data_IF_157927799426
#
_entry.id   IF_157927799426
#
_cell.length_a   1.000
_cell.length_b   1.000
_cell.length_c   1.000
_cell.angle_alpha   90.00
_cell.angle_beta   90.00
_cell.angle_gamma   90.00
#
_symmetry.space_group_name_H-M   'P 1'
#
loop_
_entity.id
_entity.type
_entity.pdbx_description
1 polymer ?
#
# COMPACT_ATOMS: atom_id res chain seq x y z
N UNK A 1 2.19 18.89 0.13
CA UNK A 1 1.72 19.88 -0.27
C UNK A 1 2.32 20.42 -2.07
N UNK A 2 1.45 20.60 -3.08
CA UNK A 2 2.01 21.19 -4.10
C UNK A 2 1.53 22.36 -4.55
N UNK A 3 2.18 23.04 -5.39
CA UNK A 3 2.46 24.64 -5.43
C UNK A 3 0.48 25.37 -5.76
N UNK A 4 -0.09 24.46 -6.78
CA UNK A 4 -1.63 24.92 -7.04
C UNK A 4 -2.15 24.55 -5.54
N UNK A 5 -1.90 23.66 -4.56
CA UNK A 5 -2.90 23.23 -2.97
C UNK A 5 -2.28 24.60 -2.45
N UNK A 6 -1.08 25.13 -2.30
CA UNK A 6 -0.58 26.22 -1.91
C UNK A 6 -1.40 27.40 -2.08
N UNK A 7 -1.10 27.95 -3.74
CA UNK A 7 -2.04 28.92 -3.90
C UNK A 7 -3.63 28.26 -3.93
N UNK A 8 -4.17 27.62 -3.88
CA UNK A 8 -5.48 27.50 -3.34
C UNK A 8 -5.73 28.63 -1.91
N UNK A 9 -4.69 27.94 -1.07
CA UNK A 9 -4.80 28.00 0.52
C UNK A 9 -4.75 29.37 0.65
N UNK A 10 -3.79 30.38 -0.15
CA UNK A 10 -3.20 31.90 -0.14
C UNK A 10 -4.59 32.54 -0.50
N UNK A 11 -5.18 32.41 -1.26
CA UNK A 11 -6.24 33.01 -1.71
C UNK A 11 -7.45 32.99 -0.88
N UNK A 12 -7.42 31.70 -0.56
CA UNK A 12 -8.80 31.96 0.71
C UNK A 12 -8.03 32.81 1.53
N UNK A 13 -6.99 32.31 2.17
CA UNK A 13 -6.60 33.65 3.14
C UNK A 13 -6.75 35.06 2.94
N UNK A 14 -6.46 35.31 1.94
CA UNK A 14 -6.73 36.92 1.22
C UNK A 14 -7.99 37.31 0.83
N UNK A 15 -8.93 35.93 1.22
CA UNK A 15 -10.66 36.67 0.82
C UNK A 15 -11.10 36.99 2.12
N UNK A 16 -10.57 36.01 3.13
CA UNK A 16 -11.11 36.35 4.77
C UNK A 16 -9.87 36.36 5.79
N UNK A 17 -10.39 37.52 5.69
CA UNK A 17 -9.09 38.42 7.00
C UNK A 17 -9.37 37.33 8.58
N UNK A 18 -9.99 37.28 8.66
CA UNK A 18 -10.63 36.57 10.33
C UNK A 18 -10.12 34.62 10.07
N UNK A 19 -9.83 34.16 8.95
CA UNK A 19 -9.19 33.12 8.35
C UNK A 19 -8.10 32.48 9.65
N UNK A 20 -8.45 31.29 10.29
CA UNK A 20 -7.41 30.61 10.94
C UNK A 20 -6.99 29.72 10.30
N UNK A 21 -5.48 29.37 10.08
CA UNK A 21 -4.78 27.90 9.45
C UNK A 21 -4.19 27.54 10.28
N UNK A 22 -4.37 26.06 10.53
CA UNK A 22 -3.67 24.93 11.00
C UNK A 22 -3.27 24.22 9.90
N UNK A 23 -1.62 24.01 10.03
CA UNK A 23 -1.11 23.41 9.18
C UNK A 23 0.06 22.35 9.88
N UNK A 24 -0.38 21.00 9.41
CA UNK A 24 -0.07 19.78 10.28
C UNK A 24 0.95 19.09 9.18
N UNK A 25 2.01 18.72 9.88
CA UNK A 25 2.96 17.49 8.29
C UNK A 25 4.10 17.16 9.09
N UNK A 26 4.62 16.29 8.34
CA UNK A 26 5.66 15.77 8.59
C UNK A 26 6.79 15.92 7.38
N UNK A 27 8.00 16.89 7.33
CA UNK A 27 8.66 17.16 6.21
C UNK A 27 9.52 15.87 5.87
N UNK A 28 10.20 15.28 7.26
CA UNK A 28 10.84 14.00 6.78
C UNK A 28 10.22 12.91 5.98
N UNK A 29 8.89 12.80 6.35
CA UNK A 29 7.91 11.84 5.42
C UNK A 29 7.65 12.45 4.06
N UNK A 30 8.34 13.48 3.42
CA UNK A 30 7.36 14.04 2.02
C UNK A 30 8.83 13.61 1.36
N UNK A 31 7.79 12.36 0.36
CA UNK A 31 8.56 11.22 -0.90
C UNK A 31 7.82 11.40 -2.07
N UNK A 32 7.06 12.80 -2.09
CA UNK A 32 6.13 12.50 -3.11
C UNK A 32 6.50 13.88 -3.78
N UNK A 33 8.40 14.33 -3.98
CA UNK A 33 8.89 15.42 -4.72
C UNK A 33 8.34 15.12 -6.12
N UNK A 34 8.41 13.92 -6.52
CA UNK A 34 8.16 13.92 -8.14
C UNK A 34 6.73 13.75 -8.43
N UNK A 35 5.52 14.45 -7.75
CA UNK A 35 4.44 14.85 -7.66
C UNK A 35 4.39 16.81 -7.67
N UNK A 36 5.58 17.10 -7.15
CA UNK A 36 5.27 18.89 -6.81
C UNK A 36 5.19 19.08 -5.59
N UNK A 37 5.42 17.62 -4.47
CA UNK A 37 4.82 18.01 -3.47
C UNK A 37 6.35 18.68 -2.90
N UNK A 38 5.93 19.56 -2.41
CA UNK A 38 7.66 20.34 -1.43
C UNK A 38 7.45 20.92 0.18
N UNK A 39 7.83 20.73 0.64
CA UNK A 39 8.30 20.89 1.91
C UNK A 39 8.42 22.91 2.41
N UNK A 40 9.00 23.59 1.12
CA UNK A 40 8.69 25.07 1.19
C UNK A 40 7.92 25.64 1.40
N UNK A 41 7.04 25.09 0.81
CA UNK A 41 5.21 25.32 1.40
C UNK A 41 5.02 25.49 2.29
N UNK A 42 4.97 24.19 3.11
CA UNK A 42 4.83 23.99 4.92
C UNK A 42 5.85 25.47 5.27
N UNK A 43 7.20 25.40 4.87
CA UNK A 43 7.56 26.38 5.96
C UNK A 43 7.44 27.60 5.80
N UNK A 44 6.75 28.04 4.38
CA UNK A 44 6.12 29.66 3.88
C UNK A 44 5.38 29.97 4.89
N UNK A 45 4.14 29.17 5.65
CA UNK A 45 3.70 29.25 6.67
C UNK A 45 4.42 30.32 7.75
N UNK A 46 5.69 29.57 8.03
CA UNK A 46 6.81 29.99 9.40
C UNK A 46 7.02 31.37 9.29
N UNK A 47 7.78 31.30 7.68
CA UNK A 47 9.02 32.50 6.94
C UNK A 47 7.82 33.45 6.35
N UNK A 48 6.77 33.54 5.94
CA UNK A 48 6.18 34.52 5.05
C UNK A 48 4.59 34.89 5.88
N UNK A 49 3.96 34.00 7.02
CA UNK A 49 2.86 34.31 6.97
C UNK A 49 3.08 34.24 8.64
N UNK A 50 4.36 34.27 9.41
CA UNK A 50 4.43 34.01 10.71
C UNK A 50 3.49 33.29 11.81
N UNK A 51 3.31 32.31 11.17
CA UNK A 51 3.04 31.01 11.70
C UNK A 51 3.90 30.42 13.32
N UNK A 52 3.23 30.49 14.36
CA UNK A 52 4.08 29.75 15.30
C UNK A 52 3.91 28.10 14.74
N UNK A 53 5.27 27.48 15.35
CA UNK A 53 5.87 26.25 15.27
C UNK A 53 5.42 25.23 16.21
N UNK A 54 5.08 24.05 16.16
CA UNK A 54 4.85 23.57 17.47
C UNK A 54 5.52 22.35 16.87
N UNK A 55 6.41 20.98 17.73
CA UNK A 55 6.78 20.10 16.97
C UNK A 55 6.23 19.16 18.38
N UNK A 56 5.80 18.24 17.67
CA UNK A 56 5.17 17.42 18.25
C UNK A 56 6.36 16.33 18.43
N UNK A 57 6.71 15.42 19.55
CA UNK A 57 7.61 14.86 19.55
C UNK A 57 7.73 13.45 20.41
N UNK A 58 6.25 13.27 20.81
CA UNK A 58 5.75 12.17 21.39
C UNK A 58 5.23 11.14 20.51
N UNK A 59 5.85 9.87 20.49
CA UNK A 59 5.58 9.03 19.84
C UNK A 59 4.75 7.83 20.52
N UNK A 60 3.72 8.07 20.40
CA UNK A 60 2.68 5.87 20.92
C UNK A 60 2.51 5.23 19.86
N UNK A 61 3.40 5.37 18.68
CA UNK A 61 3.42 3.75 17.98
C UNK A 61 4.19 3.17 18.38
N UNK A 62 5.53 3.68 18.15
CA UNK A 62 7.00 3.02 17.81
C UNK A 62 7.36 2.58 19.23
N UNK A 63 8.10 1.22 19.25
CA UNK A 63 8.80 0.85 20.16
C UNK A 63 10.35 1.28 20.58
N UNK A 64 10.96 1.43 21.34
CA UNK A 64 12.13 2.65 21.80
C UNK A 64 13.14 2.48 21.29
N UNK A 65 13.52 0.86 20.47
CA UNK A 65 14.92 0.64 19.69
C UNK A 65 14.22 1.38 17.95
N UNK A 66 13.11 1.09 17.57
CA UNK A 66 12.61 1.27 16.19
C UNK A 66 12.42 3.40 16.34
N UNK A 67 12.05 3.50 17.21
CA UNK A 67 12.36 5.46 17.45
C UNK A 67 13.36 5.55 17.31
N UNK A 68 14.98 5.17 18.13
CA UNK A 68 16.02 5.61 18.38
C UNK A 68 16.83 5.47 16.88
N UNK A 69 16.62 4.02 16.27
CA UNK A 69 17.24 4.09 14.97
C UNK A 69 17.01 5.14 14.08
N UNK A 70 15.24 5.36 13.83
CA UNK A 70 14.45 6.39 13.51
C UNK A 70 15.42 8.20 13.38
N UNK A 71 15.67 8.36 14.48
CA UNK A 71 16.03 9.66 14.90
C UNK A 71 17.54 9.44 14.12
N UNK A 72 18.66 8.80 15.08
CA UNK A 72 20.08 8.91 14.41
C UNK A 72 19.88 8.66 12.86
N UNK A 73 19.16 7.82 12.23
CA UNK A 73 18.74 8.17 10.56
C UNK A 73 18.13 9.55 10.21
N UNK A 74 17.54 10.19 10.63
CA UNK A 74 16.37 11.56 10.30
C UNK A 74 17.63 12.52 10.34
N UNK A 75 18.97 12.41 11.45
CA UNK A 75 20.00 13.26 11.52
C UNK A 75 21.09 13.44 9.89
N UNK A 76 20.88 12.35 8.91
CA UNK A 76 21.42 12.30 7.60
C UNK A 76 20.40 13.33 6.76
N UNK A 77 19.42 13.42 7.02
CA UNK A 77 18.62 14.44 6.58
C UNK A 77 19.55 15.86 6.23
N UNK A 78 19.46 16.52 5.51
CA UNK A 78 20.03 17.84 5.58
C UNK A 78 18.99 19.10 5.66
N UNK A 79 18.14 18.85 4.67
CA UNK A 79 16.78 19.92 5.23
C UNK A 79 15.61 19.15 5.94
N UNK A 80 16.06 19.83 7.31
CA UNK A 80 14.68 19.58 8.03
C UNK A 80 14.33 20.57 8.83
N UNK A 81 12.74 20.40 8.98
CA UNK A 81 11.87 21.60 9.66
C UNK A 81 12.00 20.68 11.26
N UNK A 82 12.13 19.69 11.58
CA UNK A 82 12.42 19.36 13.38
C UNK A 82 13.77 19.92 13.65
N UNK A 83 13.68 19.80 15.04
CA UNK A 83 15.00 20.32 15.54
C UNK A 83 14.96 19.35 16.70
N UNK A 84 13.79 18.86 17.69
CA UNK A 84 14.11 17.86 18.42
C UNK A 84 14.00 16.30 18.56
N UNK A 85 14.07 15.43 19.10
CA UNK A 85 14.12 14.48 18.71
C UNK A 85 12.76 13.52 19.11
N UNK A 86 12.16 13.06 18.69
CA UNK A 86 11.23 11.68 18.58
C UNK A 86 11.28 11.00 19.92
N UNK A 87 10.73 11.39 20.82
CA UNK A 87 10.27 10.38 21.91
C UNK A 87 9.53 8.71 22.02
N UNK A 88 10.17 8.45 22.23
CA UNK A 88 8.70 6.99 22.18
C UNK A 88 8.43 6.63 23.95
N UNK A 89 7.02 7.01 23.65
CA UNK A 89 6.08 6.60 24.24
C UNK A 89 5.70 5.45 25.17
N UNK A 90 6.23 4.35 24.15
CA UNK A 90 6.06 2.84 24.57
C UNK A 90 6.97 2.28 25.35
N UNK A 91 6.18 1.44 26.68
CA UNK A 91 7.06 0.70 27.54
C UNK A 91 8.19 -0.43 26.78
N UNK A 92 7.57 -1.06 25.88
CA UNK A 92 8.36 -1.92 24.85
C UNK A 92 9.76 -1.28 24.33
N UNK A 93 10.60 -1.67 24.41
CA UNK A 93 12.31 -1.70 23.99
C UNK A 93 12.36 -1.93 22.22
N UNK A 94 11.34 -3.02 21.82
CA UNK A 94 10.96 -4.05 20.52
C UNK A 94 12.33 -4.62 20.18
N UNK A 95 12.06 -4.70 19.21
CA UNK A 95 13.65 -5.31 18.14
C UNK A 95 13.67 -5.08 16.79
N UNK A 96 14.85 -4.47 16.79
CA UNK A 96 15.88 -3.83 15.07
C UNK A 96 17.19 -4.98 14.97
N UNK A 97 16.94 -5.54 13.52
CA UNK A 97 18.04 -5.51 13.09
C UNK A 97 18.70 -5.32 11.71
N UNK A 98 20.14 -5.06 11.71
CA UNK A 98 20.95 -4.54 10.56
C UNK A 98 21.29 -5.74 9.87
N UNK A 99 21.02 -6.31 9.05
CA UNK A 99 21.61 -7.51 8.29
C UNK A 99 22.08 -6.79 7.11
N UNK A 100 23.53 -7.14 7.22
CA UNK A 100 24.06 -7.03 6.22
C UNK A 100 24.48 -7.71 5.28
N UNK A 101 24.21 -8.07 3.79
CA UNK A 101 24.35 -8.95 3.20
C UNK A 101 25.25 -8.56 2.17
N UNK A 102 26.58 -9.50 2.17
CA UNK A 102 27.39 -9.71 0.75
C UNK A 102 26.36 -10.13 -0.46
N UNK A 103 25.46 -10.23 -0.70
CA UNK A 103 25.14 -11.29 -1.98
C UNK A 103 23.91 -9.71 -2.56
N UNK A 104 23.39 -10.45 -3.64
CA UNK A 104 22.41 -9.22 -4.83
C UNK A 104 20.92 -10.07 -4.28
N UNK A 105 21.17 -11.38 -3.61
CA UNK A 105 19.93 -11.80 -4.01
C UNK A 105 19.17 -12.29 -2.27
N UNK A 106 18.86 -10.82 -1.91
CA UNK A 106 18.37 -11.05 -0.37
C UNK A 106 16.60 -11.19 -0.53
N UNK A 107 15.87 -11.04 -1.59
CA UNK A 107 14.87 -11.61 -1.47
C UNK A 107 14.48 -12.41 -0.58
N UNK A 108 15.24 -13.68 -1.63
CA UNK A 108 15.32 -15.07 -0.14
C UNK A 108 16.02 -14.96 1.24
N UNK A 109 16.57 -14.24 1.53
CA UNK A 109 16.74 -13.73 2.98
C UNK A 109 15.84 -13.43 3.54
N UNK A 110 15.24 -12.32 3.60
CA UNK A 110 13.94 -11.48 3.76
C UNK A 110 13.19 -12.40 3.74
N UNK A 111 13.00 -13.53 3.08
CA UNK A 111 11.64 -14.65 3.43
C UNK A 111 11.74 -15.77 4.52
N UNK A 112 13.45 -15.71 4.62
CA UNK A 112 14.02 -16.85 5.28
C UNK A 112 13.66 -16.26 7.03
N UNK A 113 14.35 -15.14 6.66
CA UNK A 113 14.11 -14.61 8.26
C UNK A 113 12.51 -14.35 8.92
N UNK A 114 11.60 -13.87 7.80
CA UNK A 114 10.32 -13.78 8.11
C UNK A 114 9.85 -14.72 8.43
N UNK A 115 10.27 -15.73 8.19
CA UNK A 115 9.11 -17.59 7.93
C UNK A 115 10.46 -18.05 9.25
N UNK A 116 11.48 -17.67 9.78
CA UNK A 116 12.10 -18.43 11.35
C UNK A 116 11.30 -17.15 12.08
N UNK A 117 10.79 -16.26 12.10
CA UNK A 117 10.07 -15.40 12.95
C UNK A 117 8.72 -16.00 13.61
N UNK A 118 8.58 -15.91 14.66
CA UNK A 118 7.28 -16.40 15.51
C UNK A 118 6.54 -14.90 15.04
N UNK A 119 5.31 -15.41 13.90
CA UNK A 119 4.28 -14.24 13.79
C UNK A 119 3.34 -13.95 15.08
N UNK A 120 2.95 -14.73 15.94
CA UNK A 120 2.38 -14.30 17.05
C UNK A 120 1.14 -13.65 16.85
N UNK A 121 0.16 -13.89 15.53
CA UNK A 121 -0.80 -13.51 15.46
C UNK A 121 -0.95 -11.50 15.11
N UNK A 122 0.81 -10.76 15.10
CA UNK A 122 0.66 -9.77 14.73
C UNK A 122 0.28 -9.53 13.23
N UNK A 123 0.53 -8.05 12.87
CA UNK A 123 0.67 -7.74 11.15
C UNK A 123 1.93 -7.54 11.39
N UNK A 124 2.07 -8.57 9.47
CA UNK A 124 3.48 -8.07 9.32
C UNK A 124 3.72 -7.81 7.35
N UNK A 125 4.55 -6.95 7.49
CA UNK A 125 5.14 -6.28 6.37
C UNK A 125 6.06 -6.58 5.77
N UNK A 126 6.29 -6.51 4.47
CA UNK A 126 7.76 -6.54 3.66
C UNK A 126 7.72 -5.60 2.97
N UNK A 127 8.59 -4.23 3.12
CA UNK A 127 9.28 -3.18 2.63
C UNK A 127 9.75 -3.57 1.48
N UNK A 128 9.99 -3.05 0.30
CA UNK A 128 11.12 -3.37 -1.15
C UNK A 128 11.01 -2.12 -1.27
N UNK A 129 12.31 -1.61 -1.85
CA UNK A 129 12.61 -0.26 -2.98
C UNK A 129 11.60 -0.36 -4.20
N UNK A 130 11.21 -1.72 -5.09
CA UNK A 130 10.75 -2.09 -6.32
C UNK A 130 9.57 -2.51 -6.41
N UNK A 131 8.81 -2.36 -7.39
CA UNK A 131 7.72 -3.34 -7.80
C UNK A 131 7.59 -4.58 -7.61
N UNK A 132 8.98 -5.01 -8.41
CA UNK A 132 9.35 -6.10 -9.03
C UNK A 132 10.13 -6.82 -7.60
N UNK A 133 10.52 -6.46 -6.94
CA UNK A 133 10.78 -7.06 -5.45
C UNK A 133 10.02 -7.47 -4.88
N UNK A 134 8.66 -6.65 -4.70
CA UNK A 134 7.14 -7.02 -4.22
C UNK A 134 6.90 -7.93 -4.52
N UNK A 135 6.67 -8.08 -5.90
CA UNK A 135 6.31 -9.32 -7.02
C UNK A 135 6.80 -10.04 -6.74
N UNK A 136 8.03 -9.92 -6.55
CA UNK A 136 8.75 -11.25 -6.18
C UNK A 136 8.52 -12.19 -5.41
N UNK A 137 8.63 -11.49 -3.66
CA UNK A 137 8.41 -11.85 -2.73
C UNK A 137 6.91 -12.52 -2.42
N UNK A 138 6.16 -11.30 -2.56
CA UNK A 138 4.48 -11.80 -2.98
C UNK A 138 4.19 -13.52 -3.47
N UNK A 139 5.31 -13.46 -4.79
CA UNK A 139 4.69 -14.73 -5.31
C UNK A 139 5.19 -15.65 -4.91
N UNK A 140 6.59 -15.99 -4.23
CA UNK A 140 6.75 -16.83 -3.70
C UNK A 140 6.44 -17.10 -2.45
N UNK A 141 6.19 -16.44 -1.59
CA UNK A 141 5.01 -16.57 -0.49
C UNK A 141 3.88 -17.38 -0.51
N UNK A 142 3.29 -17.08 -1.58
CA UNK A 142 1.73 -17.42 -1.72
C UNK A 142 1.99 -18.98 -2.25
N UNK A 143 3.40 -19.36 -3.13
CA UNK A 143 3.30 -20.78 -3.55
C UNK A 143 3.25 -21.85 -2.27
N UNK A 144 4.61 -20.95 -1.40
CA UNK A 144 4.93 -21.20 0.26
C UNK A 144 3.91 -21.83 0.69
N UNK A 145 2.70 -21.79 0.23
CA UNK A 145 1.13 -21.54 1.18
C UNK A 145 1.16 -20.68 2.25
N UNK A 146 2.04 -19.33 2.41
CA UNK A 146 1.62 -18.14 3.39
C UNK A 146 1.14 -17.26 2.22
N UNK A 147 -0.15 -16.86 2.93
CA UNK A 147 -0.66 -15.87 2.65
C UNK A 147 -0.20 -14.43 2.27
N UNK A 148 -0.20 -14.06 1.16
CA UNK A 148 0.77 -12.69 0.74
C UNK A 148 -0.19 -11.94 0.21
N UNK A 149 -0.10 -10.37 0.20
CA UNK A 149 -1.29 -9.64 -0.03
C UNK A 149 -0.21 -8.39 -0.69
N UNK A 150 -0.04 -8.22 -1.95
CA UNK A 150 0.62 -7.42 -2.48
C UNK A 150 -0.24 -5.78 -2.36
N UNK A 151 0.46 -4.86 -1.54
CA UNK A 151 0.03 -3.97 -1.43
C UNK A 151 0.11 -2.62 -3.05
N UNK A 152 -0.92 -2.15 -3.56
CA UNK A 152 -0.78 -1.89 -5.06
C UNK A 152 -1.53 -0.13 -4.74
N UNK A 153 -1.02 0.83 -5.29
CA UNK A 153 -1.37 2.15 -5.70
C UNK A 153 -2.63 1.75 -5.89
N UNK A 154 -3.76 2.12 -5.56
CA UNK A 154 -4.97 1.86 -6.72
C UNK A 154 -5.31 3.17 -6.98
N UNK A 155 -4.60 3.83 -7.93
CA UNK A 155 -4.76 5.56 -7.96
C UNK A 155 -6.12 5.15 -9.05
N UNK A 156 -7.18 6.25 -8.28
CA UNK A 156 -8.06 6.17 -8.90
C UNK A 156 -9.27 4.79 -9.33
N UNK A 157 -9.09 4.05 -8.25
CA UNK A 157 -10.04 2.17 -7.95
C UNK A 157 -10.67 2.75 -6.63
N UNK A 158 -11.86 3.06 -7.25
CA UNK A 158 -12.54 3.45 -5.90
C UNK A 158 -13.64 1.89 -5.38
N UNK A 159 -13.75 2.38 -4.29
CA UNK A 159 -14.57 0.63 -3.59
C UNK A 159 -15.66 0.90 -4.81
N UNK A 160 -16.75 2.01 -5.29
CA UNK A 160 -17.82 1.75 -5.78
C UNK A 160 -17.60 1.48 -7.46
N UNK A 161 -16.19 1.26 -7.96
CA UNK A 161 -16.08 0.10 -8.62
C UNK A 161 -15.90 -0.86 -8.49
N UNK A 162 -16.14 -1.80 -7.47
CA UNK A 162 -16.23 -3.05 -7.72
C UNK A 162 -17.03 -3.38 -7.90
N UNK A 163 -17.15 -4.72 -8.89
CA UNK A 163 -18.58 -5.30 -9.16
C UNK A 163 -19.61 -5.64 -8.27
N UNK A 164 -19.46 -6.33 -7.36
CA UNK A 164 -19.85 -7.01 -5.77
C UNK A 164 -20.97 -5.32 -5.85
N UNK A 165 -20.25 -4.54 -5.47
CA UNK A 165 -20.32 -3.42 -4.45
C UNK A 165 -21.28 -2.17 -5.43
N UNK A 166 -21.36 -2.59 -6.82
CA UNK A 166 -22.12 -2.32 -8.14
C UNK A 166 -23.64 -2.87 -7.84
N UNK A 167 -23.32 -4.00 -7.80
CA UNK A 167 -24.91 -5.39 -8.07
C UNK A 167 -25.16 -4.47 -6.50
N UNK A 168 -24.92 -4.91 -5.17
CA UNK A 168 -25.73 -4.21 -4.04
C UNK A 168 -26.54 -2.94 -4.39
N UNK A 169 -25.62 -1.71 -4.72
CA UNK A 169 -26.14 -0.75 -4.86
C UNK A 169 -27.19 -0.92 -6.17
N UNK A 170 -27.24 -1.54 -6.98
CA UNK A 170 -28.40 -1.86 -7.90
C UNK A 170 -29.58 -2.36 -7.05
N UNK A 171 -29.55 -3.07 -6.59
CA UNK A 171 -30.43 -4.24 -5.92
C UNK A 171 -31.28 -2.98 -5.23
N UNK A 172 -30.15 -2.15 -4.46
CA UNK A 172 -30.72 -1.08 -3.12
C UNK A 172 -31.83 -0.24 -4.22
N UNK A 173 -31.30 0.55 -5.02
CA UNK A 173 -32.15 1.12 -5.83
C UNK A 173 -32.79 0.87 -6.73
N UNK A 174 -33.15 -0.44 -7.12
CA UNK A 174 -34.25 -0.93 -7.62
C UNK A 174 -35.33 -0.98 -6.53
N UNK A 175 -35.45 -0.98 -5.14
CA UNK A 175 -36.20 -0.71 -4.30
C UNK A 175 -36.64 -0.06 -3.58
N UNK A 176 -35.68 0.94 -3.92
CA UNK A 176 -35.37 2.51 -2.84
C UNK A 176 -36.56 3.34 -3.12
N UNK A 177 -37.29 3.15 -1.89
CA UNK A 177 -38.63 4.64 -2.31
C UNK A 177 -38.35 6.19 -1.53
N UNK A 178 -37.40 5.82 -0.69
CA UNK A 178 -37.22 6.63 0.29
C UNK A 178 -35.32 6.83 0.32
N UNK A 179 -34.81 8.54 0.69
CA UNK A 179 -33.88 8.06 1.05
C UNK A 179 -32.74 7.72 1.95
N UNK A 180 -33.66 7.08 2.94
CA UNK A 180 -33.46 6.20 4.21
C UNK A 180 -33.26 4.79 3.75
N UNK A 181 -32.24 3.94 4.36
CA UNK A 181 -32.14 2.60 3.40
C UNK A 181 -33.29 2.01 4.88
N UNK A 182 -33.73 0.94 4.59
CA UNK A 182 -34.48 0.21 6.05
C UNK A 182 -33.37 -0.90 6.18
N UNK A 183 -33.60 -1.88 7.10
CA UNK A 183 -32.75 -2.80 7.57
C UNK A 183 -33.21 -4.04 6.67
N UNK A 184 -34.56 -4.45 6.40
CA UNK A 184 -34.91 -5.05 6.15
C UNK A 184 -34.49 -4.82 4.80
N UNK A 185 -34.65 -3.97 3.85
CA UNK A 185 -33.70 -4.03 2.13
C UNK A 185 -32.45 -4.00 2.32
N UNK A 186 -31.86 -3.41 3.16
CA UNK A 186 -30.41 -3.68 3.93
C UNK A 186 -30.08 -5.10 3.80
N UNK A 187 -30.81 -5.78 4.48
CA UNK A 187 -30.50 -7.23 4.26
C UNK A 187 -30.52 -7.93 2.77
N UNK A 188 -32.25 -7.82 2.60
CA UNK A 188 -32.16 -8.07 1.33
C UNK A 188 -31.19 -7.63 0.10
N UNK A 189 -30.49 -6.76 0.36
CA UNK A 189 -29.55 -6.53 -0.82
C UNK A 189 -28.38 -7.36 -0.49
N UNK A 190 -27.74 -7.59 0.44
CA UNK A 190 -27.00 -8.55 1.09
C UNK A 190 -26.47 -9.86 1.01
N UNK A 191 -28.51 -10.29 1.06
CA UNK A 191 -28.35 -11.45 0.89
C UNK A 191 -28.46 -12.08 -1.09
N UNK A 192 -28.83 -10.89 -1.66
CA UNK A 192 -28.71 -11.35 -3.01
C UNK A 192 -27.51 -10.97 -3.49
N UNK A 193 -26.58 -9.97 -2.93
CA UNK A 193 -25.12 -10.05 -3.41
C UNK A 193 -24.50 -11.07 -3.06
N UNK A 194 -24.55 -11.83 -2.10
CA UNK A 194 -23.92 -13.19 -1.42
C UNK A 194 -24.34 -14.04 -2.53
N UNK A 195 -25.93 -14.64 -2.83
CA UNK A 195 -26.16 -15.11 -4.21
C UNK A 195 -25.51 -14.94 -4.91
N UNK A 196 -25.57 -13.99 -5.30
CA UNK A 196 -25.38 -13.94 -7.11
C UNK A 196 -23.47 -13.73 -6.87
N UNK A 197 -22.70 -13.45 -5.72
CA UNK A 197 -21.42 -13.43 -6.00
C UNK A 197 -20.61 -14.85 -5.13
N UNK A 198 -21.28 -15.74 -4.75
CA UNK A 198 -20.74 -16.91 -3.89
C UNK A 198 -19.43 -17.18 -4.13
N UNK A 199 -18.73 -17.41 -5.40
CA UNK A 199 -17.58 -17.33 -6.17
C UNK A 199 -17.00 -16.67 -5.90
N UNK A 200 -17.24 -15.68 -5.84
CA UNK A 200 -16.12 -14.22 -6.09
C UNK A 200 -15.29 -14.05 -4.38
N UNK A 201 -14.44 -13.83 -5.08
CA UNK A 201 -12.98 -13.83 -3.62
C UNK A 201 -12.71 -12.55 -3.48
N UNK A 202 -13.72 -11.61 -3.80
CA UNK A 202 -13.88 -10.56 -3.26
C UNK A 202 -14.82 -9.95 -2.48
N UNK A 203 -15.80 -11.14 -2.53
CA UNK A 203 -17.09 -11.39 -1.63
C UNK A 203 -16.97 -11.08 -0.45
N UNK A 204 -15.88 -11.52 0.49
CA UNK A 204 -15.93 -11.32 1.44
C UNK A 204 -15.28 -9.90 2.14
N UNK A 205 -14.51 -9.70 1.31
CA UNK A 205 -14.06 -8.48 1.45
C UNK A 205 -15.33 -7.25 1.28
N UNK A 206 -16.32 -7.03 0.25
CA UNK A 206 -17.18 -6.82 0.23
C UNK A 206 -18.21 -6.89 1.47
N UNK A 207 -18.43 -7.87 2.10
CA UNK A 207 -19.36 -8.04 3.00
C UNK A 207 -18.37 -6.98 4.33
N UNK A 208 -17.05 -7.24 4.65
CA UNK A 208 -16.37 -6.69 5.86
C UNK A 208 -16.66 -5.18 5.33
N UNK A 209 -16.72 -4.58 4.01
CA UNK A 209 -16.90 -3.02 3.87
C UNK A 209 -18.35 -2.32 4.22
N UNK A 210 -19.34 -3.31 3.62
CA UNK A 210 -20.85 -3.20 4.07
C UNK A 210 -20.92 -3.19 5.72
N UNK A 211 -20.74 -4.17 6.55
CA UNK A 211 -20.24 -4.43 7.56
C UNK A 211 -19.92 -3.34 8.37
N UNK A 212 -18.65 -3.07 7.92
CA UNK A 212 -18.04 -1.56 8.43
C UNK A 212 -19.12 -0.23 8.42
N UNK A 213 -19.96 -0.10 7.38
CA UNK A 213 -20.86 0.65 7.31
C UNK A 213 -22.24 0.86 8.25
N UNK A 214 -22.81 0.14 7.92
CA UNK A 214 -23.68 -0.53 9.15
C UNK A 214 -23.36 -0.42 10.49
N UNK A 215 -22.05 -0.58 10.65
CA UNK A 215 -22.23 -0.68 12.04
C UNK A 215 -21.63 1.21 12.76
N UNK A 216 -21.57 1.33 11.47
CA UNK A 216 -20.56 3.26 11.55
C UNK A 216 -22.22 4.15 11.67
N UNK A 217 -23.41 3.92 11.07
CA UNK A 217 -24.31 4.65 10.67
C UNK A 217 -25.19 3.72 11.51
N UNK A 218 -25.75 5.03 12.89
CA UNK A 218 -27.68 4.74 13.31
C UNK A 218 -28.21 4.77 12.34
N UNK A 219 -28.30 5.54 11.51
CA UNK A 219 -29.35 5.52 10.35
C UNK A 219 -28.59 5.25 8.59
N UNK A 220 -29.36 4.88 8.07
CA UNK A 220 -28.63 4.35 6.72
C UNK A 220 -29.07 5.64 5.86
N UNK A 221 -28.58 6.33 5.19
CA UNK A 221 -28.89 7.40 3.89
C UNK A 221 -28.32 6.84 2.80
N UNK A 222 -28.75 7.21 2.01
CA UNK A 222 -27.78 6.71 0.45
C UNK A 222 -27.04 7.49 0.26
N UNK A 223 -27.05 9.04 0.47
CA UNK A 223 -26.00 10.43 0.24
C UNK A 223 -24.90 9.29 0.85
N UNK A 224 -25.13 9.31 2.40
CA UNK A 224 -24.42 8.65 3.26
C UNK A 224 -22.87 7.70 3.08
N UNK A 225 -23.79 6.50 2.41
CA UNK A 225 -23.38 5.61 1.92
C UNK A 225 -22.50 5.71 0.67
N UNK A 226 -22.81 6.55 -0.26
CA UNK A 226 -22.37 7.17 -1.40
C UNK A 226 -21.24 7.91 -1.16
N UNK A 227 -21.30 8.57 -0.75
CA UNK A 227 -20.34 9.72 0.25
C UNK A 227 -19.25 8.36 0.91
N UNK A 228 -19.68 7.15 1.61
CA UNK A 228 -18.73 6.20 2.38
C UNK A 228 -17.52 5.56 0.98
N UNK A 229 -18.32 4.66 0.41
CA UNK A 229 -17.72 4.43 -0.86
C UNK A 229 -16.93 5.14 -1.58
N UNK A 230 -16.96 6.45 -1.71
CA UNK A 230 -16.19 7.37 -2.76
C UNK A 230 -14.82 7.98 -1.55
N UNK A 231 -14.85 7.97 -0.46
CA UNK A 231 -14.12 8.87 0.63
C UNK A 231 -12.80 7.10 0.72
N UNK A 232 -13.81 6.14 1.14
CA UNK A 232 -12.73 5.25 1.58
C UNK A 232 -12.12 4.28 0.67
N UNK A 233 -11.09 4.11 0.98
CA UNK A 233 -10.30 3.57 0.23
C UNK A 233 -10.32 1.93 0.45
N UNK A 234 -10.15 1.30 -0.28
CA UNK A 234 -10.14 -0.58 -0.55
C UNK A 234 -9.05 -0.92 0.71
N UNK A 235 -8.45 -0.46 0.54
CA UNK A 235 -6.83 -0.59 1.97
C UNK A 235 -7.83 -0.67 3.61
N UNK A 236 -8.51 0.29 4.10
CA UNK A 236 -9.27 0.29 4.90
C UNK A 236 -10.18 -0.84 5.26
N UNK A 237 -10.24 -1.36 4.61
CA UNK A 237 -10.99 -2.54 4.96
C UNK A 237 -10.07 -4.55 4.39
N UNK A 238 -8.88 -4.06 4.61
CA UNK A 238 -7.94 -5.54 4.72
C UNK A 238 -8.26 -5.20 6.39
N UNK A 239 -8.86 -5.74 7.01
CA UNK A 239 -8.61 -6.52 7.91
C UNK A 239 -7.77 -7.69 8.37
N UNK A 240 -6.38 -7.49 9.45
CA UNK A 240 -5.78 -8.39 9.24
C UNK A 240 -6.32 -9.89 10.01
N UNK A 241 -6.33 -10.32 8.73
CA UNK A 241 -6.65 -11.62 9.10
C UNK A 241 -5.28 -12.48 9.06
N UNK A 242 -5.98 -13.12 10.44
CA UNK A 242 -4.53 -13.81 11.77
C UNK A 242 -3.67 -13.87 10.32
N UNK A 243 -2.90 -14.35 10.18
CA UNK A 243 -1.53 -14.47 9.23
C UNK A 243 -1.04 -13.88 7.56
N UNK A 244 -1.54 -12.99 7.41
CA UNK A 244 -1.90 -12.50 5.77
C UNK A 244 -0.31 -11.55 5.92
N UNK A 245 0.79 -11.98 5.26
CA UNK A 245 1.78 -11.10 4.92
C UNK A 245 1.29 -9.82 4.18
N UNK A 246 1.56 -8.97 4.42
CA UNK A 246 1.18 -7.36 3.62
C UNK A 246 3.08 -7.47 2.92
N UNK A 247 2.86 -7.30 1.49
CA UNK A 247 4.34 -7.05 0.76
C UNK A 247 3.95 -5.86 0.22
N UNK A 248 4.73 -4.64 0.03
CA UNK A 248 4.10 -3.27 -0.75
C UNK A 248 6.16 -2.57 -0.86
N UNK A 249 6.16 -1.63 -1.66
CA UNK A 249 7.19 -1.10 -1.92
C UNK A 249 6.77 0.37 -0.48
N UNK A 250 8.32 0.90 -0.48
CA UNK A 250 7.90 1.63 0.51
C UNK A 250 7.72 3.04 0.46
N UNK A 251 7.08 3.88 -1.12
CA UNK A 251 6.21 4.47 -1.17
C UNK A 251 4.57 4.19 -1.13
N UNK A 252 4.15 2.83 -1.25
CA UNK A 252 3.04 2.81 -1.27
C UNK A 252 2.53 2.14 0.38
N UNK A 253 3.31 2.08 1.15
CA UNK A 253 3.38 1.93 2.39
C UNK A 253 2.93 3.37 3.52
N UNK A 254 2.92 4.47 3.29
CA UNK A 254 3.29 5.50 3.49
C UNK A 254 1.58 5.56 4.45
N UNK A 255 1.26 6.22 5.28
CA UNK A 255 0.17 6.41 5.84
C UNK A 255 -0.39 4.74 6.62
N UNK A 256 0.28 3.47 6.66
CA UNK A 256 0.16 2.55 7.08
C UNK A 256 1.15 2.36 8.10
N UNK A 257 0.95 1.43 9.00
CA UNK A 257 1.68 1.02 10.01
C UNK A 257 1.43 -0.89 10.49
N UNK A 258 2.95 -1.20 10.82
CA UNK A 258 2.59 -3.00 10.83
C UNK A 258 3.43 -3.15 12.63
N UNK A 259 3.26 -4.32 12.82
CA UNK A 259 3.51 -4.67 14.27
C UNK A 259 5.12 -4.95 14.20
N UNK A 260 4.85 -5.81 12.84
CA UNK A 260 6.61 -6.36 12.41
C UNK A 260 7.03 -5.78 10.68
N UNK A 261 7.97 -4.88 10.44
CA UNK A 261 8.47 -5.06 9.24
C UNK A 261 9.70 -5.43 9.03
N UNK A 262 9.64 -6.43 7.96
CA UNK A 262 10.99 -6.55 6.62
C UNK A 262 11.40 -5.79 5.84
N UNK A 263 12.49 -4.55 5.98
CA UNK A 263 12.93 -3.61 4.63
C UNK A 263 13.54 -4.54 3.85
N UNK A 264 13.80 -4.90 2.61
CA UNK A 264 14.50 -4.73 1.73
C UNK A 264 15.60 -3.60 1.11
N UNK A 265 16.46 -3.19 1.18
CA UNK A 265 17.18 -2.52 0.74
C UNK A 265 18.29 -2.65 -0.22
N UNK A 266 17.94 -3.40 -1.67
CA UNK A 266 19.15 -4.02 -2.11
C UNK A 266 19.33 -2.68 -3.70
N UNK A 267 21.01 -2.32 -3.04
CA UNK A 267 21.93 -1.52 -4.00
C UNK A 267 20.81 0.16 -3.78
N UNK A 268 20.20 0.21 -2.46
CA UNK A 268 19.61 1.50 -2.25
C UNK A 268 20.39 2.55 -2.09
N UNK A 269 20.73 3.82 -3.21
CA UNK A 269 21.49 4.72 -3.30
C UNK A 269 20.70 5.96 -2.55
N UNK A 270 21.49 6.46 -1.45
CA UNK A 270 21.38 7.43 -0.42
C UNK A 270 22.41 8.61 -1.00
N UNK A 271 22.05 9.35 -2.31
CA UNK A 271 22.59 10.01 -2.67
C UNK A 271 21.88 11.31 -2.81
N UNK A 272 20.85 11.46 -1.82
CA UNK A 272 19.95 13.12 -2.00
C UNK A 272 18.92 12.84 -0.64
N UNK A 273 18.20 14.11 -0.29
CA UNK A 273 17.30 13.49 1.04
C UNK A 273 16.10 13.19 0.52
N UNK A 274 15.40 13.00 -1.02
CA UNK A 274 14.61 12.64 -0.94
C UNK A 274 14.20 10.49 -0.87
N UNK A 275 15.67 10.18 -0.93
CA UNK A 275 16.20 9.04 -1.47
C UNK A 275 15.94 8.60 0.90
N UNK A 276 16.79 9.48 1.47
CA UNK A 276 17.00 9.47 2.57
C UNK A 276 15.25 9.61 3.28
N UNK A 277 14.46 10.77 2.98
CA UNK A 277 13.26 10.50 3.32
C UNK A 277 12.52 9.32 3.33
N UNK A 278 12.79 8.78 1.85
CA UNK A 278 12.10 7.04 1.81
C UNK A 278 12.46 6.17 2.70
N UNK A 279 13.97 6.32 2.92
CA UNK A 279 14.31 5.00 3.64
C UNK A 279 13.95 5.50 5.55
N UNK A 280 13.36 6.33 6.19
CA UNK A 280 12.95 6.95 6.80
C UNK A 280 11.76 6.87 7.44
N UNK A 281 10.63 6.72 5.63
CA UNK A 281 9.36 6.30 5.82
C UNK A 281 9.78 5.15 6.60
N UNK A 282 10.14 4.37 5.20
CA UNK A 282 10.29 2.57 5.72
C UNK A 282 10.55 2.19 7.35
N UNK A 283 11.37 3.03 7.76
CA UNK A 283 11.70 2.39 9.47
C UNK A 283 10.48 2.76 10.13
N UNK A 284 9.96 4.06 10.18
CA UNK A 284 8.48 4.63 10.70
C UNK A 284 7.56 3.84 10.75
N UNK A 285 7.55 2.74 9.80
CA UNK A 285 6.07 2.18 9.37
C UNK A 285 6.12 0.94 10.26
N UNK A 286 7.40 0.64 11.13
CA UNK A 286 7.43 -0.75 12.05
C UNK A 286 7.03 -0.45 13.65
N UNK A 287 6.18 -1.02 14.08
CA UNK A 287 5.33 -0.66 15.92
C UNK A 287 6.60 -1.26 16.53
N UNK A 288 6.58 -2.67 16.34
CA UNK A 288 7.77 -3.55 17.34
C UNK A 288 8.58 -4.05 17.04
N UNK A 289 8.83 -4.35 15.74
CA UNK A 289 10.04 -4.93 15.19
C UNK A 289 10.18 -4.53 13.60
N UNK A 290 11.62 -4.73 13.38
CA UNK A 290 12.18 -3.96 12.31
C UNK A 290 13.25 -4.52 11.90
N UNK A 291 13.36 -5.78 11.03
CA UNK A 291 14.46 -6.33 10.22
C UNK A 291 14.79 -5.30 9.13
N UNK A 292 15.92 -5.30 8.68
CA UNK A 292 16.78 -4.12 7.83
C UNK A 292 17.72 -5.02 6.78
N UNK A 293 17.09 -5.46 5.91
CA UNK A 293 18.26 -6.18 5.07
C UNK A 293 18.83 -5.57 3.87
N UNK A 294 20.23 -4.83 4.21
CA UNK A 294 20.64 -4.27 3.07
C UNK A 294 22.18 -5.08 2.67
N UNK A 295 22.95 -3.98 1.40
CA UNK A 295 24.07 -4.84 1.04
C UNK A 295 24.97 -3.71 0.61
N UNK A 296 24.85 -2.43 1.39
CA UNK A 296 25.30 -1.42 0.87
C UNK A 296 26.18 -0.56 2.25
N UNK A 297 26.65 0.64 2.28
CA UNK A 297 27.08 0.80 3.74
C UNK A 297 26.11 1.78 4.62
N UNK A 298 25.42 2.04 3.98
CA UNK A 298 24.25 2.73 5.17
C UNK A 298 24.19 2.58 6.17
N UNK A 299 24.23 1.26 7.10
CA UNK A 299 23.57 1.49 8.43
C UNK A 299 25.08 0.96 8.94
N UNK A 300 26.16 0.81 8.36
CA UNK A 300 27.44 0.56 8.92
C UNK A 300 27.98 1.13 10.13
N UNK A 301 27.59 2.88 9.72
CA UNK A 301 28.06 3.39 11.06
C UNK A 301 27.59 3.93 11.91
N UNK A 302 25.82 3.66 12.17
CA UNK A 302 24.81 3.48 12.97
C UNK A 302 25.33 2.78 14.10
N UNK A 303 25.62 3.54 15.26
CA UNK A 303 25.79 3.09 16.65
C UNK A 303 24.18 3.32 17.52
N UNK A 304 23.37 2.56 16.99
CA UNK A 304 22.19 2.83 17.62
C UNK A 304 21.45 1.91 19.03
N UNK A 305 21.44 2.49 20.15
CA UNK A 305 20.39 1.76 21.28
C UNK A 305 19.45 0.47 21.00
N UNK A 306 19.89 -0.62 21.05
CA UNK A 306 18.72 -1.97 20.91
C UNK A 306 18.21 -2.35 19.70
N UNK A 307 19.40 -1.98 18.51
CA UNK A 307 19.93 -1.95 17.50
C UNK A 307 20.89 -3.66 16.93
N UNK A 308 20.85 -4.43 17.06
CA UNK A 308 21.47 -5.64 16.85
C UNK A 308 22.33 -5.97 14.98
N UNK A 309 23.36 -5.57 14.96
CA UNK A 309 23.95 -5.82 13.80
C UNK A 309 24.35 -7.29 13.13
N UNK A 310 23.96 -7.39 12.28
CA UNK A 310 24.26 -8.84 11.94
C UNK A 310 25.05 -9.09 10.22
N UNK A 311 25.80 -9.78 10.21
CA UNK A 311 26.54 -10.11 8.67
C UNK A 311 26.04 -11.30 8.37
N UNK A 312 25.74 -11.09 7.54
CA UNK A 312 25.34 -12.19 6.31
C UNK A 312 26.22 -12.72 5.04
N UNK A 313 26.76 -13.94 5.41
CA UNK A 313 27.59 -14.38 3.80
C UNK A 313 27.29 -15.42 3.32
N UNK A 314 25.69 -15.74 3.74
CA UNK A 314 24.83 -16.51 3.14
C UNK A 314 24.89 -16.60 1.66
N UNK A 315 25.19 -17.16 0.90
CA UNK A 315 24.59 -16.98 -0.59
C UNK A 315 23.34 -17.65 -0.91
N UNK A 316 21.99 -16.63 -1.58
CA UNK A 316 20.81 -17.14 -1.71
C UNK A 316 20.83 -17.51 -3.59
N UNK A 317 19.49 -18.48 -3.59
CA UNK A 317 19.16 -18.78 -5.03
C UNK A 317 17.89 -17.38 -5.12
N UNK A 318 17.97 -16.92 -6.36
CA UNK A 318 16.74 -16.28 -7.05
C UNK A 318 15.52 -16.71 -7.06
N UNK A 319 15.01 -15.59 -6.60
CA UNK A 319 13.21 -16.35 -6.73
C UNK A 319 12.98 -16.39 -7.99
N UNK A 320 12.62 -17.53 -8.69
CA UNK A 320 11.76 -17.81 -9.93
C UNK A 320 10.60 -17.69 -10.66
N UNK A 321 9.55 -17.25 -9.41
CA UNK A 321 8.41 -16.90 -9.27
C UNK A 321 7.97 -15.20 -9.30
N UNK A 322 7.09 -14.55 -9.63
CA UNK A 322 6.38 -13.16 -9.45
C UNK A 322 4.91 -12.93 -9.44
N UNK A 323 4.50 -12.22 -8.81
CA UNK A 323 2.96 -11.81 -9.40
C UNK A 323 2.93 -10.48 -9.94
N UNK A 324 2.16 -10.02 -11.04
CA UNK A 324 2.61 -9.08 -11.87
C UNK A 324 1.09 -8.38 -12.30
N UNK A 325 0.34 -7.92 -11.05
CA UNK A 325 -0.68 -7.25 -11.35
C UNK A 325 -0.81 -6.41 -12.29
N UNK A 326 -2.19 -6.63 -12.96
CA UNK A 326 -2.55 -5.67 -14.31
C UNK A 326 -3.48 -4.02 -13.48
N UNK A 327 -2.41 -3.16 -14.14
CA UNK A 327 -3.21 -2.23 -13.82
C UNK A 327 -4.00 -1.66 -15.58
N UNK A 328 -4.77 -0.04 -15.61
CA UNK A 328 -5.38 0.30 -16.40
C UNK A 328 -4.50 0.70 -17.75
N UNK A 329 -3.35 0.98 -17.21
CA UNK A 329 -2.25 1.46 -18.42
C UNK A 329 -1.51 0.33 -18.76
N UNK A 330 -1.93 -1.24 -18.47
CA UNK A 330 -1.18 -2.14 -19.00
C UNK A 330 -2.28 -3.04 -20.04
N UNK A 331 -3.37 -2.85 -20.00
CA UNK A 331 -4.32 -3.09 -20.90
C UNK A 331 -4.81 -1.99 -21.64
N UNK A 332 -5.12 -2.49 -23.27
CA UNK A 332 -5.93 -1.95 -24.15
C UNK A 332 -7.36 -1.83 -24.01
N UNK A 333 -7.49 -0.33 -23.53
CA UNK A 333 -8.79 -0.27 -23.12
C UNK A 333 -9.87 0.16 -24.03
N UNK A 334 -9.78 0.25 -25.39
CA UNK A 334 -10.38 0.36 -26.91
C UNK A 334 -10.68 -0.88 -26.75
N UNK A 335 -10.08 -1.80 -26.75
CA UNK A 335 -10.53 -3.53 -27.09
C UNK A 335 -11.88 -3.94 -26.04
N UNK A 336 -11.56 -2.98 -24.74
CA UNK A 336 -13.22 -3.48 -23.96
C UNK A 336 -15.04 -3.36 -24.66
N UNK A 337 -14.61 -2.20 -26.01
CA UNK A 337 -15.95 -1.25 -26.70
C UNK A 337 -16.99 -2.37 -27.14
N UNK A 338 -16.51 -3.73 -27.32
CA UNK A 338 -17.35 -4.93 -27.86
C UNK A 338 -17.19 -6.00 -26.88
N UNK A 339 -16.93 -5.68 -25.85
CA UNK A 339 -16.39 -6.83 -25.11
C UNK A 339 -17.50 -6.83 -23.75
N UNK A 340 -18.15 -5.65 -22.98
CA UNK A 340 -19.07 -5.50 -22.15
C UNK A 340 -20.01 -6.83 -21.65
N UNK A 341 -20.79 -7.34 -22.41
CA UNK A 341 -21.51 -8.55 -21.63
C UNK A 341 -20.37 -9.92 -21.60
N UNK A 342 -19.47 -9.76 -22.22
CA UNK A 342 -18.24 -10.67 -21.71
C UNK A 342 -17.85 -10.78 -19.92
N UNK A 343 -17.26 -9.45 -20.12
CA UNK A 343 -16.46 -8.63 -18.72
C UNK A 343 -17.60 -8.79 -17.73
N UNK A 344 -18.76 -8.37 -18.29
CA UNK A 344 -19.69 -8.61 -17.21
C UNK A 344 -20.25 -9.77 -16.22
N UNK A 345 -19.66 -10.86 -17.04
CA UNK A 345 -19.59 -12.06 -16.31
C UNK A 345 -18.74 -13.15 -15.65
N UNK A 346 -17.53 -11.74 -15.54
CA UNK A 346 -16.27 -12.32 -15.25
C UNK A 346 -16.52 -12.25 -13.45
N UNK A 347 -16.01 -12.61 -12.70
CA UNK A 347 -16.13 -13.04 -11.48
C UNK A 347 -14.56 -12.99 -10.81
N UNK A 348 -14.40 -12.26 -9.36
CA UNK A 348 -12.60 -12.06 -8.53
C UNK A 348 -12.71 -14.03 -8.45
N UNK A 349 -11.24 -13.42 -8.98
CA UNK A 349 -10.78 -15.07 -8.59
C UNK A 349 -11.21 -16.32 -9.70
N UNK A 350 -11.60 -16.05 -10.51
CA UNK A 350 -12.02 -16.92 -12.12
C UNK A 350 -10.46 -16.69 -12.79
N UNK A 351 -10.22 -17.78 -13.35
CA UNK A 351 -8.85 -18.53 -13.61
C UNK A 351 -8.89 -17.88 -15.13
N UNK A 352 -8.04 -17.11 -15.98
CA UNK A 352 -8.02 -16.48 -17.35
C UNK A 352 -6.71 -17.46 -17.71
N UNK A 353 -6.62 -17.78 -18.85
CA UNK A 353 -5.66 -18.25 -19.81
C UNK A 353 -4.60 -17.35 -20.83
N UNK A 354 -3.68 -17.18 -20.25
CA UNK A 354 -2.55 -15.85 -20.62
C UNK A 354 -2.23 -16.62 -21.76
N UNK A 355 -2.38 -15.36 -22.96
CA UNK A 355 -1.79 -15.53 -24.44
C UNK A 355 -0.69 -14.57 -24.62
N UNK A 356 -0.01 -14.63 -25.69
CA UNK A 356 1.02 -13.16 -25.93
C UNK A 356 0.72 -12.00 -26.34
N UNK A 357 -0.48 -12.13 -26.25
CA UNK A 357 -1.31 -10.82 -26.72
C UNK A 357 -1.97 -10.00 -25.34
N UNK A 358 -2.95 -10.87 -24.50
CA UNK A 358 -3.68 -10.71 -24.12
C UNK A 358 -3.93 -11.74 -23.01
N UNK A 359 -5.34 -12.04 -22.42
CA UNK A 359 -6.10 -13.68 -21.71
C UNK A 359 -7.38 -13.76 -22.45
N UNK A 360 -7.47 -14.45 -22.42
CA UNK A 360 -8.77 -15.30 -22.83
C UNK A 360 -9.56 -16.29 -21.73
N UNK A 361 -10.64 -16.49 -21.76
CA UNK A 361 -11.83 -16.98 -21.01
C UNK A 361 -12.37 -18.14 -21.82
N UNK A 362 -12.20 -18.86 -21.00
CA UNK A 362 -12.40 -20.32 -21.34
C UNK A 362 -14.21 -20.82 -21.48
N UNK A 363 -14.48 -20.93 -22.55
CA UNK A 363 -16.20 -20.90 -22.81
C UNK A 363 -16.50 -22.45 -23.45
N UNK A 364 -18.11 -22.98 -23.45
CA UNK A 364 -18.55 -24.04 -23.74
C UNK A 364 -17.70 -23.63 -25.56
N UNK A 365 -18.18 -22.76 -25.65
CA UNK A 365 -17.87 -22.54 -27.44
C UNK A 365 -16.41 -22.50 -27.79
N UNK A 366 -15.51 -22.69 -26.73
CA UNK A 366 -13.93 -21.99 -27.10
C UNK A 366 -13.62 -21.30 -26.07
N UNK A 367 -12.53 -20.96 -26.56
CA UNK A 367 -11.77 -19.68 -26.02
C UNK A 367 -12.10 -18.16 -26.45
N UNK A 368 -12.50 -17.48 -26.04
CA UNK A 368 -12.70 -15.91 -26.26
C UNK A 368 -11.53 -15.18 -25.60
N UNK A 369 -11.22 -14.32 -26.33
CA UNK A 369 -10.04 -13.16 -25.80
C UNK A 369 -11.18 -12.32 -25.04
N UNK A 370 -10.97 -11.62 -23.82
CA UNK A 370 -11.60 -10.52 -22.96
C UNK A 370 -10.98 -9.89 -22.44
N UNK A 371 -9.11 -9.10 -22.75
CA UNK A 371 -8.25 -8.46 -22.32
C UNK A 371 -7.23 -8.89 -23.37
N UNK A 372 -6.59 -7.28 -23.65
CA UNK A 372 -5.91 -7.28 -25.01
C UNK A 372 -4.30 -6.24 -23.81
N UNK A 373 -3.24 -6.75 -23.92
CA UNK A 373 -2.13 -5.99 -23.45
C UNK A 373 -1.89 -5.00 -24.19
N UNK A 374 -1.42 -4.05 -23.12
CA UNK A 374 -0.66 -2.67 -23.78
C UNK A 374 0.67 -2.68 -24.51
N UNK A 375 0.86 -1.95 -25.15
CA UNK A 375 2.36 -1.91 -25.98
C UNK A 375 3.35 -1.76 -25.04
N UNK A 376 2.92 -0.70 -23.89
CA UNK A 376 4.09 -0.96 -22.76
C UNK A 376 3.95 -1.74 -21.93
N UNK A 377 3.05 -2.84 -21.71
CA UNK A 377 3.06 -4.12 -20.92
C UNK A 377 3.75 -5.15 -21.72
N UNK A 378 3.56 -5.19 -23.21
CA UNK A 378 3.97 -6.00 -23.88
C UNK A 378 5.57 -6.39 -23.83
N UNK A 379 6.16 -4.57 -24.08
CA UNK A 379 7.81 -4.71 -23.99
C UNK A 379 8.05 -5.12 -22.68
N UNK A 380 7.27 -4.49 -21.39
CA UNK A 380 7.70 -5.48 -19.75
C UNK A 380 7.62 -6.52 -19.82
N UNK A 381 6.50 -7.51 -20.48
CA UNK A 381 6.73 -8.77 -20.94
C UNK A 381 7.83 -9.77 -21.15
N UNK A 382 8.45 -8.97 -22.83
CA UNK A 382 9.48 -8.98 -23.12
C UNK A 382 10.55 -9.19 -22.30
N UNK A 383 10.99 -8.47 -21.65
CA UNK A 383 12.03 -8.02 -20.28
C UNK A 383 12.03 -8.87 -19.31
N UNK A 384 11.05 -9.82 -18.68
CA UNK A 384 10.56 -10.60 -18.05
C UNK A 384 11.01 -11.65 -19.11
N UNK A 385 10.65 -12.25 -20.30
CA UNK A 385 10.82 -13.29 -20.37
C UNK A 385 12.24 -13.17 -21.24
N UNK A 386 13.08 -12.14 -20.81
CA UNK A 386 14.67 -12.48 -21.03
C UNK A 386 15.54 -12.44 -19.84
N UNK A 387 14.42 -12.19 -18.47
CA UNK A 387 15.27 -12.57 -17.43
C UNK A 387 14.76 -14.35 -17.13
N UNK A 388 14.10 -14.80 -18.02
CA UNK A 388 13.67 -16.51 -17.83
C UNK A 388 12.13 -16.78 -17.22
N UNK A 389 11.18 -15.15 -17.12
CA UNK A 389 10.28 -15.81 -16.77
C UNK A 389 9.28 -16.14 -17.59
N UNK A 390 8.30 -17.03 -17.35
CA UNK A 390 7.69 -17.19 -18.30
C UNK A 390 5.72 -17.44 -17.79
N UNK A 391 5.12 -16.49 -18.41
CA UNK A 391 3.77 -16.81 -17.68
C UNK A 391 2.87 -17.98 -17.34
N UNK A 392 2.75 -18.33 -16.31
CA UNK A 392 2.25 -19.51 -15.51
C UNK A 392 0.79 -19.93 -16.05
N UNK A 393 1.00 -21.33 -16.62
CA UNK A 393 -0.52 -21.84 -17.16
C UNK A 393 -1.70 -22.06 -16.51
#
# INVERSE_FOLDING_TARGET
MDENEYALIEALMERNEDMRVIAVGDDDQNIYGFRGSDSKFLRSFITDKNAVKYELVENYRSCRAVVSLANAFAETITERMKTSPIISMSDNDGEVKLIRHRTRNMETAVINDLLSSPDGGSSVCVLTSTNIEAACIAGFLNRSGRRAKLIQSNDGFDIYNLAEIRYFIKVLEAKLTSPIISDVLWNEAKDALESAYSRSSALPLCMTILDTYEKSAERKYKSDLDAFFHESKLEDFFSDENGTIFVSTIHKSKGREFDSVYMLLNNAAVNDDEARRKIYVGLTRAKNRLHIHYNNGIFDDFDTQGAEKITDENKYPFLDEMIVPLGHKDVFLGFFKDKKDLILRLRSGMKLLVTPYGMNIVTKNGQCEILRFSKSFKERLSGYSRQGYKPYK
#
